data_IF_464193468076
#
_entry.id   IF_464193468076
#
_cell.length_a   1.000
_cell.length_b   1.000
_cell.length_c   1.000
_cell.angle_alpha   90.00
_cell.angle_beta   90.00
_cell.angle_gamma   90.00
#
_symmetry.space_group_name_H-M   'P 1'
#
loop_
_entity.id
_entity.type
_entity.pdbx_description
1 polymer ?
#
# COMPACT_ATOMS: atom_id res chain seq x y z
N UNK A 1 -19.72 -37.87 39.36
CA UNK A 1 -20.52 -37.36 38.48
C UNK A 1 -20.41 -38.76 37.37
N UNK A 2 -21.08 -39.52 36.87
CA UNK A 2 -21.54 -39.99 35.92
C UNK A 2 -21.20 -39.22 34.89
N UNK A 3 -20.55 -39.99 33.46
CA UNK A 3 -20.30 -39.48 32.18
C UNK A 3 -21.56 -39.04 31.34
N UNK A 4 -22.56 -38.07 31.88
CA UNK A 4 -23.85 -37.70 31.20
C UNK A 4 -23.37 -37.31 29.77
N UNK A 5 -22.97 -38.10 28.71
CA UNK A 5 -22.69 -37.63 27.33
C UNK A 5 -24.31 -38.19 27.04
N UNK A 6 -24.96 -36.78 26.25
CA UNK A 6 -25.52 -36.65 25.42
C UNK A 6 -25.86 -38.00 24.74
N UNK A 7 -26.65 -38.59 24.58
CA UNK A 7 -26.64 -39.74 23.09
C UNK A 7 -26.49 -39.12 22.08
N UNK A 8 -25.74 -39.76 21.23
CA UNK A 8 -25.57 -39.19 19.70
C UNK A 8 -26.78 -39.31 19.00
N UNK A 9 -27.97 -37.95 19.01
CA UNK A 9 -29.25 -37.90 18.23
C UNK A 9 -28.83 -38.03 16.91
N UNK A 10 -28.61 -38.97 16.11
CA UNK A 10 -28.31 -38.62 14.80
C UNK A 10 -29.91 -38.69 14.05
N UNK A 11 -30.10 -37.71 13.61
CA UNK A 11 -31.08 -37.41 12.50
C UNK A 11 -31.05 -37.97 11.67
N UNK A 12 -32.49 -39.04 11.36
CA UNK A 12 -32.34 -40.20 10.18
C UNK A 12 -32.45 -39.73 8.86
N UNK A 13 -30.92 -40.47 8.52
CA UNK A 13 -31.25 -39.80 6.96
C UNK A 13 -31.93 -40.52 6.02
N UNK A 14 -33.23 -39.49 5.44
CA UNK A 14 -34.19 -40.34 4.62
C UNK A 14 -35.79 -39.58 5.42
N UNK A 15 -35.41 -38.49 5.67
CA UNK A 15 -37.28 -37.80 5.77
C UNK A 15 -37.46 -36.74 4.79
N UNK A 16 -38.73 -37.63 4.29
CA UNK A 16 -39.23 -36.09 3.41
C UNK A 16 -39.48 -34.98 4.05
N UNK A 17 -39.38 -33.95 3.12
CA UNK A 17 -39.32 -32.44 2.99
C UNK A 17 -40.41 -32.20 4.21
N UNK A 18 -41.65 -32.62 4.15
CA UNK A 18 -42.45 -32.19 4.65
C UNK A 18 -42.38 -32.48 6.14
N UNK A 19 -41.62 -33.75 6.71
CA UNK A 19 -41.69 -34.27 7.85
C UNK A 19 -40.85 -33.23 8.96
N UNK A 20 -39.49 -32.94 8.16
CA UNK A 20 -38.62 -31.95 8.91
C UNK A 20 -39.62 -30.60 9.48
N UNK A 21 -40.03 -29.92 8.53
CA UNK A 21 -41.25 -28.99 8.91
C UNK A 21 -41.99 -29.21 10.02
N UNK A 22 -42.63 -30.28 9.95
CA UNK A 22 -43.91 -30.65 10.83
C UNK A 22 -43.30 -30.89 12.22
N UNK A 23 -42.02 -31.37 12.39
CA UNK A 23 -41.51 -31.72 13.29
C UNK A 23 -41.40 -30.54 14.33
N UNK A 24 -40.63 -29.25 13.63
CA UNK A 24 -40.01 -28.11 14.01
C UNK A 24 -41.49 -27.12 14.80
N UNK A 25 -42.73 -27.56 13.98
CA UNK A 25 -43.93 -26.97 14.64
C UNK A 25 -44.66 -27.89 15.60
N UNK A 26 -44.47 -29.43 15.88
CA UNK A 26 -45.16 -29.58 16.65
C UNK A 26 -43.75 -29.27 18.01
N UNK A 27 -42.66 -29.08 18.35
CA UNK A 27 -41.52 -29.05 19.13
C UNK A 27 -42.08 -27.24 19.38
N UNK A 28 -42.25 -26.33 18.03
CA UNK A 28 -42.82 -25.42 18.92
C UNK A 28 -44.17 -25.27 19.43
N UNK A 29 -45.13 -26.08 19.33
CA UNK A 29 -46.22 -26.33 19.85
C UNK A 29 -46.24 -26.78 21.26
N UNK A 30 -45.44 -27.92 21.36
CA UNK A 30 -45.14 -28.25 23.08
C UNK A 30 -44.21 -27.15 23.90
N UNK A 31 -43.23 -26.76 23.34
CA UNK A 31 -42.90 -25.24 23.60
C UNK A 31 -43.79 -24.06 24.40
N UNK A 32 -45.03 -24.16 23.71
CA UNK A 32 -45.77 -23.15 23.88
C UNK A 32 -46.15 -23.48 25.11
N UNK A 33 -46.86 -25.27 24.30
CA UNK A 33 -48.29 -25.74 25.79
C UNK A 33 -47.20 -25.45 27.09
N UNK A 34 -45.43 -25.75 27.37
CA UNK A 34 -44.77 -25.91 28.49
C UNK A 34 -44.49 -24.58 29.25
N UNK A 35 -44.82 -23.81 28.24
CA UNK A 35 -44.84 -22.14 28.76
C UNK A 35 -45.83 -21.68 29.36
N UNK A 36 -47.50 -21.92 29.18
CA UNK A 36 -48.41 -21.63 29.55
C UNK A 36 -48.90 -22.51 30.44
N UNK A 37 -48.20 -23.82 31.05
CA UNK A 37 -48.01 -24.05 32.43
C UNK A 37 -47.47 -23.78 33.10
N UNK A 38 -46.07 -23.70 33.18
CA UNK A 38 -45.46 -22.85 33.65
C UNK A 38 -45.71 -21.86 34.04
N UNK A 39 -46.33 -20.39 33.11
CA UNK A 39 -46.41 -19.10 33.78
C UNK A 39 -48.08 -19.87 34.32
N UNK A 40 -48.96 -20.52 34.67
CA UNK A 40 -49.72 -20.94 35.78
C UNK A 40 -48.80 -21.37 36.89
N UNK A 41 -48.10 -21.78 36.91
CA UNK A 41 -47.19 -22.64 37.76
C UNK A 41 -46.85 -21.44 38.68
N UNK A 42 -46.02 -20.27 38.54
CA UNK A 42 -45.62 -19.43 38.63
C UNK A 42 -46.42 -18.26 39.09
N UNK A 43 -47.29 -18.27 39.05
CA UNK A 43 -48.70 -17.57 39.73
C UNK A 43 -49.68 -17.97 40.78
N UNK A 44 -49.20 -19.58 41.17
CA UNK A 44 -49.57 -20.49 42.62
C UNK A 44 -49.43 -19.89 43.43
N UNK A 45 -50.30 -19.94 44.49
CA UNK A 45 -50.14 -19.58 45.81
C UNK A 45 -49.40 -20.05 46.75
N UNK A 46 -48.90 -21.20 46.07
CA UNK A 46 -48.24 -22.29 46.81
C UNK A 46 -46.75 -22.27 46.35
N UNK A 47 -45.73 -21.52 47.08
CA UNK A 47 -44.52 -21.98 47.05
C UNK A 47 -43.92 -23.29 46.76
N UNK A 48 -44.20 -24.28 46.79
CA UNK A 48 -43.26 -25.37 46.33
C UNK A 48 -44.13 -25.58 44.93
N UNK A 49 -45.47 -25.35 44.34
CA UNK A 49 -45.73 -25.58 43.17
C UNK A 49 -44.65 -24.27 41.98
N UNK A 50 -44.28 -23.03 42.62
CA UNK A 50 -43.51 -22.23 42.00
C UNK A 50 -42.32 -22.72 41.85
N UNK A 51 -41.32 -23.13 42.93
CA UNK A 51 -39.87 -23.68 43.28
C UNK A 51 -40.09 -24.91 42.15
N UNK A 52 -40.62 -25.73 42.27
CA UNK A 52 -40.93 -26.82 41.45
C UNK A 52 -40.88 -26.55 40.06
N UNK A 53 -41.19 -25.29 39.42
CA UNK A 53 -41.68 -25.38 38.13
C UNK A 53 -40.23 -24.28 37.53
N UNK A 54 -39.74 -23.67 38.53
CA UNK A 54 -38.54 -23.38 38.52
C UNK A 54 -37.72 -24.23 38.39
N UNK A 55 -37.62 -24.91 39.63
CA UNK A 55 -36.17 -26.50 39.19
C UNK A 55 -36.18 -26.94 37.83
N UNK A 56 -37.84 -26.98 37.38
CA UNK A 56 -37.85 -27.56 35.78
C UNK A 56 -37.14 -26.91 34.66
N UNK A 57 -37.99 -25.43 35.12
CA UNK A 57 -37.54 -24.51 33.62
C UNK A 57 -35.82 -24.69 33.71
N UNK A 58 -35.03 -24.53 35.18
CA UNK A 58 -33.61 -24.38 35.26
C UNK A 58 -32.96 -25.80 34.53
N UNK A 59 -33.48 -27.03 35.13
CA UNK A 59 -32.77 -28.11 34.38
C UNK A 59 -33.48 -28.46 33.16
N UNK A 60 -34.48 -27.84 32.21
CA UNK A 60 -34.46 -28.12 30.93
C UNK A 60 -33.46 -26.64 29.80
N UNK A 61 -33.27 -25.23 30.90
CA UNK A 61 -32.20 -24.57 30.57
C UNK A 61 -30.86 -25.22 30.18
N UNK A 62 -30.34 -25.89 31.43
CA UNK A 62 -29.02 -26.67 31.35
C UNK A 62 -29.11 -27.64 30.36
N UNK A 63 -30.23 -28.16 30.11
CA UNK A 63 -29.91 -29.38 28.63
C UNK A 63 -30.01 -28.78 27.89
N UNK A 64 -30.81 -27.83 26.88
CA UNK A 64 -30.97 -27.02 25.78
C UNK A 64 -29.16 -26.19 25.80
N UNK A 65 -28.84 -25.88 26.83
CA UNK A 65 -27.31 -25.09 26.75
C UNK A 65 -25.83 -26.16 26.40
N UNK A 66 -26.47 -27.26 27.02
CA UNK A 66 -25.57 -28.46 26.87
C UNK A 66 -25.56 -29.39 25.06
N UNK A 67 -26.59 -28.52 24.80
CA UNK A 67 -26.84 -29.42 23.28
C UNK A 67 -26.52 -28.39 22.40
N UNK A 68 -27.04 -26.75 22.64
CA UNK A 68 -25.79 -25.80 21.93
C UNK A 68 -24.09 -26.39 22.29
N UNK A 69 -23.71 -26.20 22.89
CA UNK A 69 -22.22 -26.57 23.64
C UNK A 69 -21.83 -27.68 22.64
N UNK A 70 -22.52 -28.89 22.80
CA UNK A 70 -22.41 -30.25 21.93
C UNK A 70 -22.19 -29.92 20.57
N UNK A 71 -23.10 -29.39 19.70
CA UNK A 71 -22.79 -28.70 18.45
C UNK A 71 -21.82 -27.75 18.16
N UNK A 72 -21.64 -26.80 18.85
CA UNK A 72 -20.31 -25.98 18.88
C UNK A 72 -19.13 -26.56 19.01
N UNK A 73 -19.24 -27.43 19.58
CA UNK A 73 -17.69 -28.59 19.91
C UNK A 73 -17.57 -29.75 19.05
N UNK A 74 -18.74 -30.30 18.36
CA UNK A 74 -18.83 -30.92 17.57
C UNK A 74 -17.97 -30.47 15.98
N UNK A 75 -18.84 -28.97 16.03
CA UNK A 75 -18.36 -28.35 15.03
C UNK A 75 -16.75 -27.81 15.12
N UNK A 76 -16.33 -27.29 16.05
CA UNK A 76 -14.87 -27.28 16.02
C UNK A 76 -13.81 -28.53 16.31
N UNK A 77 -14.45 -29.65 16.69
CA UNK A 77 -13.71 -30.22 16.72
C UNK A 77 -13.34 -31.30 15.40
N UNK A 78 -14.14 -31.05 14.25
CA UNK A 78 -13.66 -31.19 12.75
C UNK A 78 -12.52 -30.60 12.42
N UNK A 79 -12.37 -29.35 13.49
CA UNK A 79 -11.27 -28.33 12.60
C UNK A 79 -9.51 -29.08 13.22
N UNK A 80 -8.66 -29.29 12.61
CA UNK A 80 -7.63 -29.90 12.70
C UNK A 80 -6.93 -28.80 13.82
N UNK A 81 -6.06 -29.76 15.07
CA UNK A 81 -6.14 -28.80 16.65
C UNK A 81 -5.10 -27.39 16.06
N UNK A 82 -4.12 -27.68 14.92
CA UNK A 82 -2.97 -26.50 14.56
C UNK A 82 -3.86 -25.11 13.96
N UNK A 83 -5.43 -25.59 12.82
CA UNK A 83 -6.01 -24.61 12.43
C UNK A 83 -6.76 -23.86 13.54
N UNK A 84 -7.35 -24.72 14.54
CA UNK A 84 -8.37 -23.67 15.42
C UNK A 84 -7.50 -22.26 15.56
N UNK A 85 -8.71 -21.32 15.74
CA UNK A 85 -8.31 -20.31 16.46
C UNK A 85 -8.03 -20.08 18.04
N UNK A 86 -6.76 -19.23 18.01
CA UNK A 86 -6.28 -19.34 19.57
C UNK A 86 -7.27 -18.59 20.39
N UNK A 87 -7.56 -19.03 21.53
CA UNK A 87 -7.94 -18.37 22.54
C UNK A 87 -7.26 -16.42 23.14
N UNK A 88 -7.12 -15.84 23.08
CA UNK A 88 -6.73 -14.15 23.15
C UNK A 88 -6.71 -14.79 24.43
N UNK A 89 -5.60 -13.44 24.78
CA UNK A 89 -5.31 -13.25 26.65
C UNK A 89 -6.39 -13.29 27.75
N UNK A 90 -7.69 -12.53 27.27
CA UNK A 90 -8.86 -12.29 28.37
C UNK A 90 -9.36 -13.60 28.07
N UNK A 91 -9.70 -14.42 27.48
CA UNK A 91 -10.77 -15.47 27.70
C UNK A 91 -9.64 -16.68 28.11
N UNK A 92 -8.35 -16.63 27.86
CA UNK A 92 -7.01 -17.51 28.91
C UNK A 92 -7.08 -17.47 30.35
N UNK A 93 -7.57 -16.43 30.38
CA UNK A 93 -7.33 -16.23 32.29
C UNK A 93 -9.17 -16.42 32.46
N UNK A 94 -10.07 -16.40 31.76
CA UNK A 94 -11.85 -16.14 32.22
C UNK A 94 -11.93 -17.95 31.81
N UNK A 95 -10.93 -18.59 31.50
CA UNK A 95 -10.83 -20.42 30.71
C UNK A 95 -10.25 -20.64 32.34
N UNK A 96 -9.10 -19.78 32.71
CA UNK A 96 -8.61 -20.47 34.60
C UNK A 96 -9.60 -19.83 35.68
N UNK A 97 -10.12 -18.71 35.33
CA UNK A 97 -11.34 -18.77 36.38
C UNK A 97 -12.56 -20.14 36.84
N UNK A 98 -12.78 -19.89 35.25
CA UNK A 98 -13.73 -21.42 35.14
C UNK A 98 -13.30 -22.56 36.28
N UNK A 99 -12.28 -22.95 34.98
CA UNK A 99 -11.53 -24.38 35.80
C UNK A 99 -11.42 -24.10 37.34
N UNK A 100 -11.30 -22.80 38.20
CA UNK A 100 -11.08 -22.67 39.53
C UNK A 100 -12.53 -22.77 40.14
N UNK A 101 -13.48 -22.22 39.51
CA UNK A 101 -14.85 -22.19 39.86
C UNK A 101 -15.75 -23.21 40.19
N UNK A 102 -15.03 -24.53 38.88
CA UNK A 102 -15.45 -25.36 38.84
C UNK A 102 -14.85 -26.75 39.22
N UNK A 103 -13.69 -26.15 40.25
CA UNK A 103 -13.44 -26.92 40.92
C UNK A 103 -12.64 -28.24 39.76
N UNK A 104 -12.32 -28.13 38.08
CA UNK A 104 -11.63 -28.93 37.17
C UNK A 104 -10.15 -29.36 37.14
N UNK A 105 -9.83 -30.83 37.08
CA UNK A 105 -8.44 -30.87 36.75
C UNK A 105 -8.22 -30.13 35.68
N UNK A 106 -6.67 -30.03 35.24
CA UNK A 106 -6.13 -29.93 33.63
C UNK A 106 -6.80 -30.41 32.56
N UNK A 107 -6.59 -31.62 32.58
CA UNK A 107 -7.51 -32.35 31.53
C UNK A 107 -9.20 -32.44 31.48
N UNK A 108 -9.72 -32.04 32.60
CA UNK A 108 -11.40 -31.79 32.48
C UNK A 108 -11.40 -30.22 31.60
N UNK A 109 -10.40 -29.46 32.19
CA UNK A 109 -10.44 -28.07 31.57
C UNK A 109 -9.96 -28.16 30.03
N UNK A 110 -9.18 -28.96 29.91
CA UNK A 110 -8.47 -29.15 28.56
C UNK A 110 -9.50 -29.49 27.70
N UNK A 111 -10.15 -30.91 27.70
CA UNK A 111 -11.32 -31.31 26.94
C UNK A 111 -12.62 -30.62 26.53
N UNK A 112 -12.67 -29.77 28.08
CA UNK A 112 -13.67 -28.44 27.89
C UNK A 112 -13.70 -27.65 26.63
N UNK A 113 -12.17 -26.86 26.81
CA UNK A 113 -11.51 -25.58 25.72
C UNK A 113 -11.08 -26.53 24.60
N UNK A 114 -11.34 -27.82 23.93
CA UNK A 114 -10.69 -28.38 23.35
C UNK A 114 -9.26 -28.19 22.77
N UNK A 115 -8.21 -27.73 23.86
CA UNK A 115 -7.24 -27.65 24.59
C UNK A 115 -6.13 -28.82 24.78
N UNK A 116 -4.98 -28.92 24.87
CA UNK A 116 -4.17 -29.69 25.17
C UNK A 116 -3.83 -29.53 26.82
N UNK A 117 -3.91 -30.44 27.48
CA UNK A 117 -3.72 -30.12 29.15
C UNK A 117 -2.51 -29.55 28.85
N UNK A 118 -1.12 -29.50 28.90
CA UNK A 118 -0.05 -29.31 28.86
C UNK A 118 -0.29 -27.36 28.62
N UNK A 119 -1.40 -26.92 27.74
CA UNK A 119 -1.56 -25.52 27.40
C UNK A 119 -1.94 -24.90 28.64
N UNK A 120 -3.15 -25.70 29.26
CA UNK A 120 -3.32 -24.80 30.23
C UNK A 120 -2.77 -25.03 31.79
N UNK A 121 -1.58 -25.92 31.57
CA UNK A 121 -0.42 -25.78 32.42
C UNK A 121 0.43 -24.44 32.46
N UNK A 122 1.35 -24.38 31.34
CA UNK A 122 1.75 -23.21 31.07
C UNK A 122 1.07 -21.79 31.27
N UNK A 123 -0.37 -21.96 30.84
CA UNK A 123 -1.06 -20.42 31.31
C UNK A 123 -0.84 -20.37 32.52
N UNK A 124 -1.07 -21.35 33.68
CA UNK A 124 -1.00 -21.43 35.62
C UNK A 124 0.08 -21.07 35.68
N UNK A 125 0.80 -21.73 34.80
CA UNK A 125 2.29 -20.94 35.84
C UNK A 125 2.80 -19.78 35.29
N UNK A 126 2.41 -19.10 33.96
CA UNK A 126 2.47 -17.70 33.78
C UNK A 126 1.61 -16.85 35.13
N UNK A 127 0.41 -17.48 35.18
CA UNK A 127 -0.03 -16.31 36.18
C UNK A 127 0.66 -16.99 37.18
N UNK A 128 1.09 -17.50 37.97
CA UNK A 128 1.86 -17.93 38.81
C UNK A 128 3.00 -16.88 39.70
N UNK A 129 3.96 -17.32 38.02
CA UNK A 129 5.04 -16.68 38.07
C UNK A 129 5.29 -14.66 37.69
N UNK A 130 4.19 -14.61 36.89
CA UNK A 130 4.36 -13.07 36.41
C UNK A 130 2.78 -12.21 36.52
N UNK A 131 2.47 -13.36 37.39
CA UNK A 131 0.74 -12.08 37.61
C UNK A 131 0.45 -12.67 36.73
N UNK A 132 -1.45 -11.91 36.80
CA UNK A 132 -2.69 -11.73 36.33
C UNK A 132 -2.48 -10.99 34.80
N UNK A 133 -1.84 -10.51 35.06
CA UNK A 133 -1.35 -8.76 33.99
C UNK A 133 -0.50 -9.60 32.94
N UNK A 134 0.51 -10.28 33.20
CA UNK A 134 1.01 -11.25 32.22
C UNK A 134 0.28 -11.89 30.99
N UNK A 135 -0.79 -12.69 31.35
CA UNK A 135 -1.50 -13.32 29.96
C UNK A 135 -1.78 -12.26 29.44
N UNK A 136 -2.68 -10.87 29.74
CA UNK A 136 -2.96 -10.16 29.65
C UNK A 136 -2.34 -8.91 28.48
N UNK A 137 -1.40 -8.57 29.06
CA UNK A 137 -0.07 -7.58 28.46
C UNK A 137 0.10 -8.70 26.79
N UNK A 138 0.10 -8.41 25.72
CA UNK A 138 0.66 -8.70 24.84
C UNK A 138 1.90 -8.16 24.01
N UNK A 139 3.04 -8.84 24.27
CA UNK A 139 4.26 -8.11 23.75
C UNK A 139 4.19 -7.03 22.54
N UNK A 140 4.22 -6.12 22.37
CA UNK A 140 3.77 -5.41 20.75
C UNK A 140 4.44 -6.09 20.11
N UNK A 141 3.96 -6.37 18.12
CA UNK A 141 4.38 -7.73 17.67
C UNK A 141 6.31 -6.66 17.23
N UNK A 142 6.73 -7.48 17.31
CA UNK A 142 8.31 -7.41 17.20
C UNK A 142 8.31 -6.41 15.77
N UNK A 143 7.22 -6.89 14.94
CA UNK A 143 7.90 -5.73 13.78
C UNK A 143 7.18 -4.74 13.84
N UNK A 144 6.58 -3.89 14.33
CA UNK A 144 5.71 -2.86 14.83
C UNK A 144 6.90 -1.83 14.83
N UNK A 145 6.79 -0.67 13.97
CA UNK A 145 7.38 0.31 13.74
C UNK A 145 7.33 1.00 14.77
N UNK A 146 8.31 1.98 15.70
CA UNK A 146 8.35 3.09 16.52
C UNK A 146 7.25 4.07 16.01
N UNK A 147 6.83 4.75 17.07
CA UNK A 147 5.33 5.88 16.59
C UNK A 147 6.59 6.80 15.74
N UNK A 148 8.00 7.40 16.01
CA UNK A 148 8.25 8.62 15.74
C UNK A 148 8.56 8.06 13.96
N UNK A 149 8.34 7.37 13.68
CA UNK A 149 8.69 6.62 12.29
C UNK A 149 7.51 6.98 11.53
N UNK A 150 6.24 7.02 12.42
CA UNK A 150 4.83 7.26 11.67
C UNK A 150 4.69 8.80 11.68
N UNK A 151 5.18 9.37 12.47
CA UNK A 151 5.62 10.91 12.77
C UNK A 151 6.57 11.12 11.73
N UNK A 152 7.64 10.43 10.87
CA UNK A 152 8.12 11.45 9.88
C UNK A 152 7.55 11.59 8.72
N UNK A 153 6.65 9.85 9.05
CA UNK A 153 5.76 9.50 7.10
C UNK A 153 5.04 10.44 7.33
N UNK A 154 4.20 10.45 7.98
CA UNK A 154 3.35 12.04 8.31
C UNK A 154 3.89 13.10 7.97
N UNK A 155 4.70 13.85 8.70
CA UNK A 155 5.60 14.81 8.32
C UNK A 155 5.68 15.32 7.08
N UNK A 156 6.53 14.18 6.51
CA UNK A 156 7.23 14.07 4.69
C UNK A 156 6.03 14.23 4.17
N UNK A 157 4.82 13.33 4.21
CA UNK A 157 3.53 13.93 3.00
C UNK A 157 2.74 15.19 3.91
N UNK A 158 2.96 16.31 4.87
CA UNK A 158 2.48 17.32 4.93
C UNK A 158 3.43 18.20 4.51
N UNK A 159 4.75 18.02 4.59
CA UNK A 159 5.64 18.57 3.45
C UNK A 159 6.12 18.84 1.83
N UNK A 160 5.58 17.12 1.30
CA UNK A 160 5.18 17.12 0.37
C UNK A 160 4.40 16.58 -0.59
N UNK A 161 3.01 17.33 -0.21
CA UNK A 161 1.54 16.67 -0.16
C UNK A 161 1.43 15.87 -2.14
N UNK A 162 2.31 15.96 -2.66
CA UNK A 162 2.16 15.44 -4.06
C UNK A 162 2.88 13.93 -4.55
N UNK A 163 3.13 13.58 -3.23
CA UNK A 163 3.67 12.59 -2.70
C UNK A 163 2.68 11.21 -2.46
N UNK A 164 2.59 10.84 -3.64
CA UNK A 164 1.89 9.27 -3.14
C UNK A 164 2.44 8.55 -2.29
N UNK A 165 1.88 7.36 -1.67
CA UNK A 165 2.43 6.23 -0.86
C UNK A 165 3.66 5.34 -0.83
N UNK A 166 3.67 5.31 -2.58
CA UNK A 166 5.03 4.47 -3.28
C UNK A 166 5.62 5.13 -3.40
N UNK A 167 5.70 6.78 -3.35
CA UNK A 167 6.63 7.34 -3.80
C UNK A 167 7.07 7.66 -2.70
N UNK A 168 6.69 7.87 -1.46
CA UNK A 168 6.99 8.12 -0.20
C UNK A 168 8.23 7.28 0.34
N UNK A 169 7.33 5.92 0.34
CA UNK A 169 8.29 4.68 0.71
C UNK A 169 9.97 4.48 -0.13
N UNK A 170 9.63 4.58 -1.53
CA UNK A 170 10.63 4.69 -2.29
C UNK A 170 11.66 6.41 -1.88
N UNK A 171 11.08 7.32 -1.42
CA UNK A 171 12.33 8.43 -1.23
C UNK A 171 12.58 8.16 0.05
N UNK A 172 11.43 7.33 1.09
CA UNK A 172 12.26 6.78 2.78
C UNK A 172 13.67 5.98 2.30
N UNK A 173 13.19 4.57 1.23
CA UNK A 173 14.60 3.90 1.48
C UNK A 173 15.76 4.08 0.58
N UNK A 174 15.79 5.57 -0.35
CA UNK A 174 16.60 5.70 -0.65
C UNK A 174 17.63 6.80 0.36
N UNK A 175 16.74 7.34 1.68
CA UNK A 175 17.19 8.21 2.54
C UNK A 175 17.65 6.97 3.76
N UNK A 176 17.36 5.72 3.36
CA UNK A 176 17.64 4.70 4.20
C UNK A 176 16.91 3.63 5.06
N UNK A 177 15.48 4.27 5.23
CA UNK A 177 14.30 3.78 6.02
C UNK A 177 13.51 3.12 5.06
N UNK A 178 13.49 1.60 5.04
CA UNK A 178 13.10 0.93 4.38
C UNK A 178 11.05 0.58 4.37
N UNK A 179 10.20 0.89 3.86
CA UNK A 179 8.85 0.70 4.56
C UNK A 179 8.15 0.37 3.26
N UNK A 180 7.29 -0.63 3.57
CA UNK A 180 5.92 -0.96 2.30
C UNK A 180 5.15 0.25 2.28
N UNK A 181 4.81 -0.09 0.86
CA UNK A 181 3.68 0.96 0.54
C UNK A 181 2.33 1.29 1.15
N UNK A 182 2.02 -0.43 1.21
CA UNK A 182 0.54 -0.87 2.42
C UNK A 182 1.17 -0.07 4.33
N UNK A 183 2.28 0.02 5.05
CA UNK A 183 2.57 0.41 5.66
C UNK A 183 2.50 1.79 5.70
N UNK A 184 3.11 2.05 5.15
CA UNK A 184 3.14 4.30 4.57
C UNK A 184 1.52 4.41 4.46
N UNK A 185 0.90 3.54 3.52
CA UNK A 185 -0.24 3.66 3.74
C UNK A 185 -1.21 3.81 5.16
N UNK A 186 -0.86 2.92 6.19
CA UNK A 186 -1.31 3.07 7.32
C UNK A 186 -1.13 3.66 8.03
N UNK A 187 0.08 4.02 7.83
CA UNK A 187 0.74 5.28 8.88
C UNK A 187 0.05 6.71 8.46
N UNK A 188 0.05 6.83 6.89
CA UNK A 188 -0.89 7.64 6.95
C UNK A 188 -2.23 8.05 7.59
N UNK A 189 -3.21 6.90 7.49
CA UNK A 189 -4.83 6.65 7.70
C UNK A 189 -4.66 7.06 9.60
N UNK A 190 -3.63 6.25 10.30
CA UNK A 190 -3.63 6.70 11.62
C UNK A 190 -3.81 7.77 11.85
N UNK A 191 -5.26 7.67 12.76
CA UNK A 191 -5.16 8.90 14.10
C UNK A 191 -5.30 8.37 14.90
N UNK A 192 -4.66 8.96 16.01
CA UNK A 192 -4.47 8.61 17.64
C UNK A 192 -6.00 7.91 17.82
N UNK A 193 -5.47 6.78 18.36
CA UNK A 193 -6.33 5.28 18.31
C UNK A 193 -8.00 5.22 18.85
N UNK A 194 -9.20 4.67 17.88
CA UNK A 194 -10.09 4.30 18.16
C UNK A 194 -10.13 3.13 16.93
N UNK A 195 -10.30 1.84 17.36
CA UNK A 195 -10.98 1.07 16.38
C UNK A 195 -12.33 0.69 15.90
N UNK A 196 -13.20 0.13 14.86
CA UNK A 196 -13.81 0.33 14.17
C UNK A 196 -15.38 -0.19 14.02
N UNK A 197 -16.29 -0.40 13.05
CA UNK A 197 -16.76 -1.45 12.54
C UNK A 197 -16.73 -0.97 10.57
N UNK A 198 -16.64 -1.57 10.08
CA UNK A 198 -17.20 -1.91 8.74
C UNK A 198 -16.54 -1.54 7.61
N UNK A 199 -16.20 -2.02 6.51
CA UNK A 199 -16.55 -1.77 4.98
C UNK A 199 -17.31 -2.76 4.28
N UNK A 200 -18.27 -2.07 3.45
CA UNK A 200 -19.07 -3.06 2.34
C UNK A 200 -17.46 -3.20 0.99
N UNK A 201 -17.79 -3.59 0.62
CA UNK A 201 -16.43 -4.57 -0.62
C UNK A 201 -17.77 -3.21 -1.61
N UNK A 202 -16.90 -2.84 -2.73
CA UNK A 202 -17.24 -2.41 -3.89
C UNK A 202 -16.75 -2.85 -5.16
N UNK A 203 -17.15 -3.30 -6.42
CA UNK A 203 -17.00 -3.81 -7.40
C UNK A 203 -15.21 -4.22 -8.22
N UNK A 204 -15.92 -5.55 -8.32
CA UNK A 204 -14.45 -5.97 -9.98
C UNK A 204 -14.82 -4.59 -11.09
N UNK A 205 -13.79 -4.62 -10.95
CA UNK A 205 -13.64 -3.75 -12.78
C UNK A 205 -13.28 -5.02 -13.01
N UNK A 206 -13.93 -5.11 -14.73
CA UNK A 206 -14.05 -6.45 -15.85
C UNK A 206 -12.41 -5.40 -16.44
N UNK A 207 -11.24 -6.24 -16.30
CA UNK A 207 -10.35 -5.94 -17.61
C UNK A 207 -10.38 -6.41 -18.88
N UNK A 208 -11.11 -5.28 -19.19
CA UNK A 208 -11.57 -5.60 -21.25
C UNK A 208 -10.27 -5.77 -21.55
N UNK A 209 -9.18 -6.88 -21.87
CA UNK A 209 -8.38 -7.24 -22.52
C UNK A 209 -7.93 -6.37 -24.05
N UNK A 210 -7.30 -4.95 -24.20
CA UNK A 210 -7.34 -5.05 -25.37
C UNK A 210 -5.70 -5.42 -25.83
N UNK A 211 -6.03 -5.51 -27.38
CA UNK A 211 -4.79 -6.40 -27.71
C UNK A 211 -2.90 -5.78 -27.55
N UNK A 212 -2.58 -6.80 -27.66
CA UNK A 212 -0.79 -6.66 -27.35
C UNK A 212 -0.37 -5.88 -27.99
N UNK A 213 -0.28 -5.03 -28.02
CA UNK A 213 0.41 -3.30 -28.11
C UNK A 213 1.72 -4.02 -28.03
N UNK A 214 2.18 -3.71 -29.64
CA UNK A 214 3.86 -3.65 -29.79
C UNK A 214 4.49 -2.41 -28.96
N UNK A 215 5.34 -2.80 -27.50
CA UNK A 215 5.80 -2.07 -26.43
C UNK A 215 7.11 -1.47 -27.40
N UNK A 216 7.29 -0.78 -27.33
CA UNK A 216 9.05 -0.11 -27.21
C UNK A 216 9.54 -0.36 -26.64
N UNK A 217 10.50 -1.56 -27.19
CA UNK A 217 11.69 -2.05 -26.26
C UNK A 217 13.10 -1.59 -26.43
N UNK A 218 13.64 -0.80 -25.04
CA UNK A 218 14.74 -0.33 -25.25
C UNK A 218 15.70 -1.28 -24.35
N UNK A 219 16.86 -1.93 -24.79
CA UNK A 219 17.79 -2.52 -24.19
C UNK A 219 18.81 -2.18 -23.63
N UNK A 220 19.22 -0.90 -23.74
CA UNK A 220 20.83 0.18 -23.25
C UNK A 220 20.34 1.51 -23.45
N UNK A 221 21.12 2.47 -22.71
CA UNK A 221 21.45 3.36 -22.37
C UNK A 221 21.45 4.22 -23.95
N UNK A 222 20.58 5.22 -24.60
CA UNK A 222 20.73 5.23 -25.80
C UNK A 222 20.51 4.60 -26.89
N UNK A 223 19.90 3.91 -26.55
CA UNK A 223 19.41 3.31 -27.89
C UNK A 223 18.09 3.48 -28.33
N UNK A 224 17.06 4.49 -27.38
CA UNK A 224 15.71 5.07 -28.05
C UNK A 224 15.70 6.43 -27.12
N UNK A 225 16.02 7.15 -28.08
CA UNK A 225 15.32 8.73 -27.25
C UNK A 225 14.11 9.30 -27.70
N UNK A 226 13.35 9.84 -27.28
CA UNK A 226 11.53 9.95 -26.86
C UNK A 226 11.93 11.46 -27.15
N UNK A 227 11.44 12.29 -27.87
CA UNK A 227 11.55 13.42 -28.33
C UNK A 227 10.12 14.28 -28.34
N UNK A 228 9.76 15.16 -27.34
CA UNK A 228 8.28 15.86 -28.00
C UNK A 228 8.40 17.17 -27.39
N UNK A 229 7.45 17.98 -28.11
CA UNK A 229 7.39 19.41 -27.49
C UNK A 229 5.89 19.81 -26.35
N UNK A 230 6.52 20.71 -25.55
CA UNK A 230 5.03 20.97 -24.80
C UNK A 230 5.14 22.26 -24.37
N UNK A 231 4.10 23.06 -23.84
CA UNK A 231 3.90 24.40 -23.47
C UNK A 231 3.43 24.32 -22.22
N UNK A 232 4.08 25.19 -21.91
CA UNK A 232 4.46 26.32 -20.17
C UNK A 232 3.80 27.18 -20.20
N UNK A 233 2.66 27.61 -19.65
CA UNK A 233 1.89 28.74 -19.65
C UNK A 233 2.64 29.73 -18.64
N UNK A 234 2.79 31.26 -18.68
CA UNK A 234 3.19 31.92 -17.69
C UNK A 234 2.36 32.67 -17.02
N UNK A 235 0.98 32.54 -16.79
CA UNK A 235 -0.05 32.94 -16.13
C UNK A 235 -1.27 32.73 -16.57
N UNK A 236 -2.16 32.43 -15.85
CA UNK A 236 -3.89 32.66 -16.62
C UNK A 236 -3.97 31.06 -17.41
N UNK A 237 -4.61 30.24 -17.22
CA UNK A 237 -5.20 29.11 -17.65
C UNK A 237 -4.28 28.10 -18.36
N UNK A 238 -3.75 26.76 -17.17
CA UNK A 238 -3.15 25.54 -17.82
C UNK A 238 -4.25 25.04 -19.27
N UNK A 239 -4.64 25.82 -19.97
CA UNK A 239 -5.77 25.24 -20.91
C UNK A 239 -4.82 25.67 -21.97
N UNK A 240 -4.45 24.76 -23.14
CA UNK A 240 -3.90 24.59 -23.88
C UNK A 240 -4.67 24.72 -25.10
N UNK A 241 -6.01 24.53 -25.61
CA UNK A 241 -7.48 24.26 -26.45
C UNK A 241 -8.11 25.89 -26.31
N UNK A 242 -8.89 26.08 -27.37
CA UNK A 242 -9.44 26.89 -27.71
C UNK A 242 -11.24 27.14 -26.80
N UNK A 243 -11.73 27.83 -26.30
CA UNK A 243 -11.47 29.16 -26.64
C UNK A 243 -10.54 29.97 -25.69
N UNK A 244 -9.91 29.13 -24.55
CA UNK A 244 -9.66 29.52 -23.47
C UNK A 244 -8.04 29.63 -23.16
N UNK A 245 -7.39 28.86 -24.63
CA UNK A 245 -6.14 29.11 -24.87
C UNK A 245 -5.56 30.61 -25.01
N UNK A 246 -4.56 31.44 -24.05
CA UNK A 246 -4.23 32.46 -24.53
C UNK A 246 -3.00 32.49 -25.99
N UNK A 247 -2.51 33.27 -26.53
CA UNK A 247 -1.49 32.99 -28.06
C UNK A 247 -0.46 32.22 -27.07
N UNK A 248 0.09 30.73 -28.26
CA UNK A 248 1.03 29.96 -27.65
C UNK A 248 2.67 30.00 -28.23
N UNK A 249 2.81 31.57 -27.10
CA UNK A 249 3.56 32.63 -27.46
C UNK A 249 3.72 32.99 -26.33
N UNK A 250 5.28 33.53 -26.25
CA UNK A 250 5.95 34.40 -25.02
C UNK A 250 5.10 36.01 -25.27
N UNK A 251 4.50 36.46 -24.67
CA UNK A 251 4.85 36.49 -23.20
C UNK A 251 3.93 35.38 -22.09
N UNK A 252 2.70 34.75 -23.14
CA UNK A 252 1.86 34.10 -22.53
C UNK A 252 2.06 32.31 -22.40
N UNK A 253 2.92 31.92 -22.69
CA UNK A 253 3.49 30.36 -22.78
C UNK A 253 5.50 30.59 -23.09
N UNK A 254 5.83 29.58 -22.79
CA UNK A 254 7.05 29.22 -23.29
C UNK A 254 6.77 27.62 -24.02
N UNK A 255 7.73 27.56 -24.67
CA UNK A 255 7.82 26.27 -25.65
C UNK A 255 8.99 25.67 -24.86
N UNK A 256 9.03 24.04 -24.98
CA UNK A 256 9.70 23.38 -23.99
C UNK A 256 9.94 21.80 -25.15
N UNK A 257 11.07 21.84 -25.53
CA UNK A 257 11.68 20.65 -26.22
C UNK A 257 12.14 19.78 -24.98
N UNK A 258 11.66 18.60 -25.18
CA UNK A 258 12.60 17.60 -24.35
C UNK A 258 13.10 16.39 -25.02
N UNK A 259 13.80 15.94 -24.49
CA UNK A 259 14.63 14.59 -24.88
C UNK A 259 14.41 13.94 -23.61
N UNK A 260 14.01 12.39 -23.55
CA UNK A 260 14.38 11.50 -22.63
C UNK A 260 15.06 9.87 -23.05
N UNK A 261 15.60 9.29 -22.71
CA UNK A 261 15.86 8.17 -22.77
C UNK A 261 15.20 6.71 -22.35
N UNK A 262 14.69 6.08 -23.07
CA UNK A 262 13.46 5.06 -22.62
C UNK A 262 14.18 4.28 -21.48
N UNK A 263 15.80 3.75 -22.10
CA UNK A 263 16.33 2.55 -21.07
C UNK A 263 16.22 3.20 -19.48
N UNK A 264 16.76 4.19 -19.26
CA UNK A 264 16.77 4.90 -18.40
C UNK A 264 15.90 6.20 -17.58
N UNK A 265 14.83 6.29 -17.87
CA UNK A 265 13.82 7.32 -17.88
C UNK A 265 14.75 8.65 -17.74
N UNK A 266 16.33 8.89 -18.01
CA UNK A 266 17.00 10.17 -18.01
C UNK A 266 16.61 11.00 -18.85
N UNK A 267 16.57 12.33 -18.50
CA UNK A 267 16.36 13.59 -19.19
C UNK A 267 17.43 13.71 -19.85
N UNK A 268 17.24 13.89 -21.19
CA UNK A 268 19.03 13.61 -21.69
C UNK A 268 18.91 15.35 -21.86
N UNK A 269 17.95 16.31 -22.30
CA UNK A 269 18.17 17.89 -22.36
C UNK A 269 17.12 17.99 -22.76
N UNK A 270 17.06 19.21 -22.33
CA UNK A 270 15.56 20.49 -22.62
C UNK A 270 15.90 21.90 -23.49
N UNK A 271 15.03 22.04 -23.95
CA UNK A 271 15.58 23.68 -24.96
C UNK A 271 14.06 24.36 -24.51
N UNK A 272 14.00 25.83 -24.50
CA UNK A 272 12.82 26.86 -24.12
C UNK A 272 13.06 28.00 -25.20
N UNK A 273 11.85 28.17 -25.57
CA UNK A 273 11.94 29.16 -26.69
C UNK A 273 10.70 29.82 -26.53
N UNK A 274 10.61 30.95 -26.88
CA UNK A 274 9.60 31.93 -27.03
C UNK A 274 8.20 31.48 -27.90
N UNK A 275 8.42 30.94 -28.85
CA UNK A 275 7.18 30.38 -29.69
C UNK A 275 7.42 29.12 -30.04
N UNK A 276 6.50 28.13 -31.04
CA UNK A 276 6.76 26.80 -31.16
C UNK A 276 7.85 26.68 -32.14
N UNK A 277 8.63 25.81 -32.10
CA UNK A 277 10.47 26.15 -32.66
C UNK A 277 10.02 25.61 -34.01
N UNK A 278 10.93 25.49 -35.04
CA UNK A 278 10.96 25.62 -36.39
C UNK A 278 11.78 24.58 -35.80
N UNK A 279 12.17 23.77 -37.10
CA UNK A 279 12.28 22.43 -37.43
C UNK A 279 13.95 22.49 -37.01
N UNK A 280 14.23 23.16 -37.73
CA UNK A 280 15.88 23.78 -37.51
C UNK A 280 16.38 24.15 -36.21
N UNK A 281 15.63 24.74 -35.42
CA UNK A 281 15.77 25.02 -33.97
C UNK A 281 15.76 24.33 -33.43
N UNK A 282 14.47 22.78 -33.59
CA UNK A 282 14.50 21.45 -32.83
C UNK A 282 16.04 20.69 -33.15
N UNK A 283 16.56 20.61 -34.11
CA UNK A 283 17.65 19.88 -34.74
C UNK A 283 19.05 20.74 -34.46
N UNK A 284 18.88 21.79 -33.99
CA UNK A 284 19.96 22.81 -33.39
C UNK A 284 20.08 22.14 -31.73
N UNK A 285 19.05 22.27 -31.20
CA UNK A 285 18.57 21.90 -29.67
C UNK A 285 19.15 20.43 -29.51
N UNK A 286 18.94 19.47 -30.90
CA UNK A 286 19.09 18.17 -30.64
C UNK A 286 20.53 17.68 -30.67
N UNK A 287 21.59 18.66 -31.26
CA UNK A 287 22.98 18.85 -31.77
C UNK A 287 23.71 18.81 -30.50
N UNK A 288 23.23 20.05 -30.06
CA UNK A 288 23.51 20.29 -28.25
C UNK A 288 23.31 18.80 -27.56
N UNK A 289 22.56 18.58 -27.45
CA UNK A 289 22.26 17.70 -26.03
C UNK A 289 22.97 16.57 -26.83
N UNK A 290 22.66 15.99 -28.09
CA UNK A 290 24.04 15.03 -28.26
C UNK A 290 25.13 15.29 -27.81
N UNK A 291 25.92 16.32 -27.73
CA UNK A 291 27.28 16.95 -27.45
C UNK A 291 27.12 16.85 -26.61
N UNK A 292 26.53 17.79 -25.22
CA UNK A 292 26.70 17.67 -23.58
C UNK A 292 26.45 16.56 -23.04
N UNK A 293 25.74 15.62 -23.60
CA UNK A 293 25.43 13.69 -22.97
C UNK A 293 26.90 13.31 -23.66
N UNK A 294 27.30 13.74 -24.42
CA UNK A 294 28.68 13.16 -25.17
C UNK A 294 28.16 11.61 -25.66
N UNK A 295 26.74 11.15 -25.93
CA UNK A 295 26.22 10.14 -26.49
C UNK A 295 25.27 10.30 -27.55
N UNK A 296 24.96 9.24 -28.70
CA UNK A 296 23.93 9.40 -29.65
C UNK A 296 22.63 8.43 -29.87
N UNK A 297 21.31 8.46 -30.13
CA UNK A 297 20.68 7.15 -30.01
C UNK A 297 20.79 6.56 -31.30
N UNK A 298 20.41 5.87 -31.51
CA UNK A 298 20.17 4.48 -32.71
C UNK A 298 18.70 4.84 -33.20
N UNK A 299 17.86 5.26 -32.50
CA UNK A 299 16.64 5.70 -32.96
C UNK A 299 15.96 6.71 -31.67
N UNK A 300 15.20 7.42 -32.65
CA UNK A 300 14.37 8.37 -32.08
C UNK A 300 12.93 8.47 -32.45
N UNK A 301 12.17 8.67 -31.25
CA UNK A 301 10.65 8.50 -31.44
C UNK A 301 9.98 9.88 -31.09
N UNK A 302 9.10 10.50 -31.89
CA UNK A 302 8.63 11.71 -31.63
C UNK A 302 7.22 11.78 -32.43
N UNK A 303 6.31 12.37 -32.20
CA UNK A 303 5.00 12.76 -32.95
C UNK A 303 5.01 13.37 -34.38
N UNK A 304 4.00 13.23 -35.01
CA UNK A 304 4.34 13.62 -36.60
C UNK A 304 4.11 15.37 -36.81
N UNK A 305 4.48 16.02 -35.74
CA UNK A 305 4.25 17.31 -35.67
C UNK A 305 5.17 18.04 -36.64
N UNK A 306 4.86 19.20 -37.34
CA UNK A 306 5.62 19.59 -38.04
C UNK A 306 6.51 20.11 -38.10
N UNK A 307 7.20 19.98 -37.11
CA UNK A 307 8.74 20.48 -36.31
C UNK A 307 9.70 19.22 -36.99
N UNK A 308 8.93 17.67 -36.53
CA UNK A 308 9.91 16.57 -37.04
C UNK A 308 9.33 15.94 -38.28
N UNK A 309 8.19 16.00 -39.00
CA UNK A 309 7.16 15.64 -39.81
C UNK A 309 8.00 16.57 -40.93
N UNK A 310 8.80 16.83 -41.65
CA UNK A 310 9.50 17.67 -42.63
C UNK A 310 11.07 17.08 -43.14
N UNK A 311 11.15 17.80 -44.47
CA UNK A 311 12.92 16.72 -45.33
C UNK A 311 13.86 17.87 -44.32
N UNK A 312 13.90 18.81 -43.85
CA UNK A 312 15.32 18.93 -42.77
C UNK A 312 15.19 18.16 -41.81
N UNK A 313 14.37 17.59 -40.68
CA UNK A 313 14.59 16.84 -39.76
C UNK A 313 15.28 15.12 -40.14
N UNK A 314 14.55 15.00 -40.94
CA UNK A 314 14.97 13.82 -42.19
C UNK A 314 16.31 13.78 -42.21
N UNK A 315 16.85 14.96 -42.96
CA UNK A 315 17.76 15.19 -43.71
C UNK A 315 19.00 14.90 -42.67
N UNK A 316 18.69 15.57 -41.32
CA UNK A 316 19.51 15.86 -39.99
C UNK A 316 19.90 14.05 -39.09
N UNK A 317 18.74 13.84 -39.49
CA UNK A 317 18.56 11.99 -38.85
C UNK A 317 19.56 11.28 -39.53
N UNK A 318 19.54 11.18 -40.93
CA UNK A 318 20.42 10.66 -42.13
C UNK A 318 21.27 10.80 -41.96
N UNK A 319 21.76 12.20 -42.05
CA UNK A 319 23.58 12.70 -41.81
C UNK A 319 23.88 12.12 -40.39
N UNK A 320 23.25 11.93 -39.22
CA UNK A 320 24.01 11.32 -38.19
C UNK A 320 23.82 10.15 -38.12
N UNK A 321 23.29 9.33 -39.23
CA UNK A 321 22.61 7.97 -39.02
C UNK A 321 21.81 7.50 -37.84
N UNK A 322 20.83 8.72 -37.49
CA UNK A 322 19.90 8.20 -36.31
C UNK A 322 18.63 7.75 -37.17
N UNK A 323 17.94 6.99 -36.71
CA UNK A 323 16.71 6.03 -37.28
C UNK A 323 15.74 6.58 -36.77
N UNK A 324 14.59 7.70 -37.35
CA UNK A 324 13.43 8.67 -36.98
C UNK A 324 12.17 7.36 -36.85
N UNK A 325 11.61 7.08 -35.90
CA UNK A 325 10.23 6.71 -36.02
C UNK A 325 9.24 7.87 -35.09
N UNK A 326 7.96 7.74 -35.97
CA UNK A 326 7.05 8.42 -35.46
C UNK A 326 6.02 7.61 -35.13
N UNK A 327 5.14 8.37 -33.88
CA UNK A 327 4.33 7.75 -33.38
C UNK A 327 2.80 7.82 -34.09
N UNK A 328 2.53 6.72 -34.60
CA UNK A 328 1.03 6.38 -35.08
C UNK A 328 -0.01 7.36 -34.26
N UNK A 329 -0.69 8.08 -34.82
CA UNK A 329 -2.11 9.00 -34.32
C UNK A 329 -2.87 7.22 -33.64
N UNK A 330 -3.12 7.41 -32.61
CA UNK A 330 -4.33 6.54 -32.12
C UNK A 330 -3.73 5.00 -31.43
N UNK A 331 -2.30 5.38 -31.42
CA UNK A 331 -1.56 3.54 -30.73
C UNK A 331 -0.98 4.04 -29.82
N UNK A 332 -1.58 3.62 -28.43
CA UNK A 332 -1.58 4.29 -26.98
C UNK A 332 -0.06 3.47 -26.45
N UNK A 333 1.20 4.07 -26.45
CA UNK A 333 2.22 3.62 -25.95
C UNK A 333 3.43 4.11 -26.37
N UNK A 334 3.59 4.41 -27.42
CA UNK A 334 5.05 4.75 -27.93
C UNK A 334 5.31 6.42 -27.50
N UNK A 335 4.63 6.80 -27.19
CA UNK A 335 4.83 8.44 -26.63
C UNK A 335 4.81 8.65 -25.26
N UNK A 336 3.93 7.59 -24.29
CA UNK A 336 3.59 6.95 -22.90
C UNK A 336 4.82 7.62 -22.34
N UNK A 337 5.98 7.56 -22.14
CA UNK A 337 7.28 7.56 -21.72
C UNK A 337 7.58 9.01 -21.30
N UNK A 338 7.27 9.59 -22.88
CA UNK A 338 7.75 11.20 -22.75
C UNK A 338 6.45 12.12 -22.32
N UNK A 339 5.37 11.59 -22.79
CA UNK A 339 4.23 12.34 -21.20
C UNK A 339 3.86 12.35 -20.22
N UNK A 340 4.56 10.98 -19.77
CA UNK A 340 4.31 11.01 -18.45
C UNK A 340 5.88 11.60 -17.67
N UNK A 341 6.34 11.67 -18.73
CA UNK A 341 7.58 13.01 -17.67
C UNK A 341 6.82 14.36 -18.51
N UNK A 342 6.55 14.71 -19.05
CA UNK A 342 5.87 15.88 -19.49
C UNK A 342 4.87 16.23 -18.34
N UNK A 343 4.06 15.44 -17.86
CA UNK A 343 3.06 15.78 -17.20
C UNK A 343 3.67 15.79 -15.12
N UNK A 344 5.28 14.71 -15.36
CA UNK A 344 5.89 15.34 -13.99
C UNK A 344 6.60 16.06 -14.53
N UNK A 345 6.90 16.86 -14.83
CA UNK A 345 7.89 18.19 -15.44
C UNK A 345 6.91 19.57 -14.90
N UNK A 346 5.29 19.18 -14.80
CA UNK A 346 4.53 19.87 -15.02
C UNK A 346 3.91 19.93 -13.62
N UNK A 347 3.54 19.16 -13.13
CA UNK A 347 3.21 18.54 -11.90
C UNK A 347 3.88 19.17 -10.62
N UNK A 348 5.23 18.23 -10.76
CA UNK A 348 6.01 18.36 -9.96
C UNK A 348 7.37 19.95 -9.55
N UNK A 349 6.88 19.70 -11.39
CA UNK A 349 7.85 21.70 -11.18
C UNK A 349 7.24 22.57 -11.54
N UNK A 350 7.10 22.89 -12.80
CA UNK A 350 6.42 23.89 -13.19
C UNK A 350 5.37 24.81 -12.44
N UNK A 351 3.75 23.92 -12.24
CA UNK A 351 3.20 24.59 -11.77
C UNK A 351 3.27 24.74 -9.74
N UNK A 352 4.52 24.57 -9.78
CA UNK A 352 4.84 24.95 -8.04
C UNK A 352 5.32 25.93 -8.10
N UNK A 353 6.00 26.92 -9.03
CA UNK A 353 6.66 28.35 -9.22
C UNK A 353 5.75 29.19 -9.60
N UNK A 354 6.15 30.55 -9.57
CA UNK A 354 6.21 31.10 -10.75
C UNK A 354 6.75 31.06 -11.39
N UNK A 355 5.89 31.15 -12.97
CA UNK A 355 6.92 30.91 -14.42
C UNK A 355 7.70 31.74 -14.47
N UNK A 356 9.00 32.35 -14.58
CA UNK A 356 9.78 33.16 -14.84
C UNK A 356 9.26 33.53 -16.14
N UNK A 357 9.57 35.11 -16.72
CA UNK A 357 8.97 35.27 -17.92
C UNK A 357 10.65 36.09 -18.12
N UNK A 358 11.93 35.72 -17.89
CA UNK A 358 12.99 35.95 -18.93
C UNK A 358 13.80 34.33 -18.87
N UNK A 359 13.83 34.50 -20.26
CA UNK A 359 14.16 33.34 -20.80
C UNK A 359 15.92 32.47 -20.28
N UNK A 360 16.29 33.55 -19.54
CA UNK A 360 17.67 33.34 -18.64
C UNK A 360 17.09 32.46 -17.62
N UNK A 361 15.98 32.74 -16.71
CA UNK A 361 15.63 32.67 -15.71
C UNK A 361 14.90 30.79 -15.84
N UNK A 362 14.28 30.91 -16.80
CA UNK A 362 13.50 29.85 -17.27
C UNK A 362 14.17 28.77 -18.04
N UNK A 363 15.25 29.31 -18.26
CA UNK A 363 16.34 28.09 -18.78
C UNK A 363 16.93 27.42 -17.87
N UNK A 364 17.49 28.38 -16.63
CA UNK A 364 17.92 27.76 -15.36
C UNK A 364 16.95 26.77 -14.62
N UNK A 365 15.53 27.43 -14.47
CA UNK A 365 14.76 26.41 -13.87
C UNK A 365 14.40 25.04 -13.92
N UNK A 366 14.15 25.08 -15.84
CA UNK A 366 13.85 24.16 -16.35
C UNK A 366 15.00 23.28 -15.83
N UNK A 367 16.35 23.72 -16.16
CA UNK A 367 17.30 22.33 -16.04
C UNK A 367 17.77 22.48 -14.45
N UNK A 368 17.20 22.99 -13.33
CA UNK A 368 17.45 22.42 -12.13
C UNK A 368 16.11 21.75 -11.66
N UNK A 369 15.35 21.60 -12.02
CA UNK A 369 14.07 20.36 -12.58
C UNK A 369 14.31 18.81 -13.24
N UNK A 370 15.41 19.32 -13.80
CA UNK A 370 15.78 17.81 -14.92
C UNK A 370 17.16 17.62 -13.77
N UNK A 371 17.90 18.20 -13.42
CA UNK A 371 18.62 17.86 -12.34
C UNK A 371 18.22 17.37 -11.18
N UNK A 372 16.98 17.80 -10.24
CA UNK A 372 16.90 17.17 -9.39
C UNK A 372 15.79 15.65 -10.13
N UNK A 373 15.02 15.78 -11.05
CA UNK A 373 14.88 14.81 -11.78
C UNK A 373 15.22 13.67 -11.90
N UNK A 374 16.55 13.71 -12.40
CA UNK A 374 17.86 12.90 -13.06
C UNK A 374 18.51 12.05 -11.59
N UNK A 375 18.56 12.59 -10.92
CA UNK A 375 19.64 12.80 -9.65
C UNK A 375 18.74 12.14 -8.23
N UNK A 376 17.60 12.99 -8.03
CA UNK A 376 17.03 12.59 -6.70
C UNK A 376 15.79 11.83 -6.59
N UNK A 377 14.87 12.38 -7.79
CA UNK A 377 13.24 11.51 -8.10
C UNK A 377 13.93 10.16 -7.96
N UNK A 378 12.72 9.09 -6.95
CA UNK A 378 12.60 7.81 -7.28
C UNK A 378 11.69 7.24 -8.50
N UNK A 379 12.10 6.52 -8.90
CA UNK A 379 11.53 6.23 -10.29
C UNK A 379 10.62 4.35 -10.00
N UNK A 380 8.96 4.63 -9.91
CA UNK A 380 8.67 2.65 -9.94
C UNK A 380 8.94 1.67 -11.01
N UNK A 381 9.13 2.37 -12.09
CA UNK A 381 9.49 1.40 -13.09
C UNK A 381 11.21 1.09 -13.16
N UNK A 382 11.65 1.61 -11.88
CA UNK A 382 13.16 1.50 -11.93
C UNK A 382 13.55 1.37 -10.77
N UNK A 383 12.25 0.41 -10.09
CA UNK A 383 12.75 -0.23 -8.67
C UNK A 383 13.01 1.05 -7.61
N UNK A 384 12.48 2.12 -7.48
CA UNK A 384 13.30 3.21 -6.41
C UNK A 384 14.71 3.46 -7.11
N UNK A 385 15.55 3.65 -8.13
CA UNK A 385 16.51 3.88 -8.68
C UNK A 385 16.05 5.37 -9.20
N UNK A 386 17.18 6.55 -9.36
CA UNK A 386 16.98 7.09 -10.20
C UNK A 386 17.12 7.14 -11.81
N UNK A 387 16.79 8.49 -12.55
CA UNK A 387 17.36 7.99 -14.07
C UNK A 387 19.01 7.68 -14.02
N UNK A 388 19.34 8.62 -12.97
CA UNK A 388 21.01 8.83 -13.71
C UNK A 388 21.10 7.55 -12.86
N UNK A 389 21.35 7.14 -11.32
CA UNK A 389 21.54 5.47 -11.29
C UNK A 389 21.52 4.41 -12.55
N UNK A 390 20.39 4.33 -13.19
CA UNK A 390 20.01 3.49 -13.99
C UNK A 390 20.64 3.79 -14.96
N UNK A 391 21.04 5.36 -15.37
CA UNK A 391 21.94 5.73 -16.96
C UNK A 391 23.48 4.98 -16.72
N UNK A 392 23.37 5.91 -15.69
CA UNK A 392 25.33 5.39 -15.94
C UNK A 392 25.59 3.65 -14.78
N UNK A 393 24.54 3.31 -14.55
CA UNK A 393 24.99 1.44 -14.04
C UNK A 393 25.56 1.83 -12.92
N UNK A 394 25.05 2.90 -11.56
CA UNK A 394 26.27 3.09 -10.65
C UNK A 394 25.13 2.34 -9.14
N UNK A 395 25.89 1.99 -8.27
CA UNK A 395 25.13 1.75 -6.84
C UNK A 395 23.75 2.76 -6.63
N UNK A 396 22.51 1.97 -6.20
CA UNK A 396 21.53 2.80 -5.84
C UNK A 396 21.57 3.08 -4.63
N UNK A 397 21.52 4.12 -4.26
CA UNK A 397 20.82 4.65 -3.26
C UNK A 397 20.03 3.74 -2.25
N UNK A 398 18.72 3.57 -2.71
CA UNK A 398 17.83 2.76 -2.50
C UNK A 398 18.21 1.49 -1.68
N UNK A 399 19.54 1.16 -2.15
CA UNK A 399 19.95 0.00 -1.81
C UNK A 399 21.09 -0.22 -0.80
N UNK A 400 21.67 0.92 -0.20
CA UNK A 400 22.31 0.93 0.71
C UNK A 400 22.14 0.76 2.34
N UNK A 401 22.74 0.31 2.76
CA UNK A 401 22.94 -0.26 4.12
C UNK A 401 21.93 0.66 4.55
N UNK A 402 20.42 -0.23 5.18
CA UNK A 402 19.41 0.57 5.81
C UNK A 402 19.44 0.72 7.40
N UNK A 403 19.12 1.92 8.17
CA UNK A 403 18.62 1.95 8.97
C UNK A 403 17.39 1.42 9.51
N UNK A 404 17.73 0.46 11.25
CA UNK A 404 16.14 0.22 11.44
C UNK A 404 16.10 0.07 12.72
N UNK A 405 14.71 1.01 12.52
CA UNK A 405 14.52 1.57 14.20
C UNK A 405 13.67 0.61 15.08
N UNK A 406 13.72 -0.74 14.62
CA UNK A 406 12.81 -2.22 15.63
C UNK A 406 13.78 -2.02 16.60
N UNK A 407 14.08 -2.10 17.66
CA UNK A 407 14.89 -2.75 18.57
C UNK A 407 15.39 -4.19 18.56
N UNK A 408 13.99 -4.70 18.33
CA UNK A 408 14.06 -6.57 18.25
C UNK A 408 14.25 -6.93 17.17
N UNK A 409 14.09 -6.40 15.91
CA UNK A 409 14.28 -6.62 14.65
C UNK A 409 15.55 -7.44 14.38
N UNK A 410 15.87 -8.65 13.89
CA UNK A 410 17.02 -8.92 13.72
C UNK A 410 17.81 -8.68 12.76
N UNK A 411 18.70 -8.77 12.59
CA UNK A 411 19.82 -8.09 11.63
C UNK A 411 19.57 -8.76 10.10
N UNK A 412 19.35 -9.91 10.04
CA UNK A 412 19.52 -11.03 8.58
C UNK A 412 17.95 -11.06 8.09
N UNK A 413 16.76 -10.11 8.71
CA UNK A 413 15.50 -10.41 8.56
C UNK A 413 14.94 -9.21 7.36
N UNK A 414 14.33 -9.87 6.46
CA UNK A 414 14.22 -9.43 5.54
C UNK A 414 13.24 -8.25 5.43
N UNK A 415 13.35 -6.95 4.88
CA UNK A 415 12.80 -5.84 4.70
C UNK A 415 12.01 -5.22 3.55
N UNK A 416 11.34 -4.62 3.41
CA UNK A 416 10.50 -4.06 2.43
C UNK A 416 11.39 -3.96 1.19
N UNK A 417 11.04 -4.55 -0.39
CA UNK A 417 11.89 -4.08 -1.19
C UNK A 417 11.89 -2.39 -1.06
N UNK A 418 13.22 -2.22 -2.59
CA UNK A 418 14.34 -3.03 -2.41
C UNK A 418 15.30 -3.74 -1.00
N UNK A 419 15.79 -5.40 -1.18
CA UNK A 419 16.37 -5.66 0.52
C UNK A 419 17.63 -4.63 0.52
N UNK A 420 18.05 -4.83 1.51
CA UNK A 420 19.39 -3.60 2.08
C UNK A 420 19.76 -4.56 3.53
N UNK A 421 20.82 -4.29 3.38
CA UNK A 421 21.14 -4.77 4.66
C UNK A 421 21.35 -3.71 5.58
N UNK A 422 21.35 -4.12 7.03
CA UNK A 422 21.47 -3.62 8.42
C UNK A 422 22.53 -2.73 8.78
N UNK A 423 22.76 -0.83 8.72
CA UNK A 423 23.47 -0.24 8.91
C UNK A 423 24.38 -0.49 10.15
N UNK A 424 23.35 -0.68 11.07
CA UNK A 424 24.15 -0.32 12.40
C UNK A 424 23.17 -1.40 13.42
N UNK A 425 23.44 -1.33 14.63
CA UNK A 425 22.79 -1.85 16.20
C UNK A 425 21.33 -1.90 15.52
N UNK A 426 20.04 -2.56 15.74
CA UNK A 426 18.80 -2.45 15.98
C UNK A 426 18.49 -1.38 16.72
N UNK A 427 17.35 -0.49 16.84
CA UNK A 427 16.45 0.30 17.93
C UNK A 427 17.20 2.24 17.27
N UNK A 428 17.40 1.93 16.38
CA UNK A 428 18.07 3.69 16.26
C UNK A 428 16.72 4.58 16.14
N UNK A 429 16.82 5.62 16.76
CA UNK A 429 16.16 6.70 16.27
C UNK A 429 16.54 7.55 15.43
N UNK A 430 15.65 7.62 14.43
CA UNK A 430 15.90 8.67 13.27
C UNK A 430 15.27 9.85 13.32
N UNK A 431 15.88 11.32 12.41
CA UNK A 431 15.56 12.34 12.07
C UNK A 431 15.46 12.44 11.05
N UNK A 432 14.19 13.38 10.42
CA UNK A 432 13.60 13.64 8.94
C UNK A 432 14.65 15.34 8.84
N UNK A 433 15.27 14.46 7.80
CA UNK A 433 15.98 16.31 6.95
C UNK A 433 15.31 16.51 5.64
N UNK A 434 15.00 17.36 5.81
CA UNK A 434 14.39 18.16 4.42
C UNK A 434 14.76 19.21 3.73
N UNK A 435 16.00 18.96 2.47
CA UNK A 435 16.50 20.08 2.20
C UNK A 435 16.44 20.32 0.71
N UNK A 436 16.51 21.23 0.10
CA UNK A 436 15.87 22.19 -1.47
C UNK A 436 17.01 21.68 -2.60
N UNK A 437 17.01 20.89 -3.50
CA UNK A 437 17.83 21.53 -4.22
C UNK A 437 17.91 22.55 -5.36
N UNK A 438 19.01 23.29 -5.35
CA UNK A 438 20.21 25.14 -5.19
C UNK A 438 19.06 25.39 -4.53
N UNK A 439 18.34 25.13 -3.66
CA UNK A 439 17.67 26.49 -2.72
C UNK A 439 16.01 26.31 -3.08
N UNK A 440 15.70 25.39 -3.99
CA UNK A 440 14.13 25.54 -4.80
C UNK A 440 13.11 24.43 -4.13
N UNK A 441 12.48 25.68 -3.02
CA UNK A 441 11.56 24.76 -1.98
C UNK A 441 10.31 23.74 -3.21
N UNK A 442 10.19 23.89 -4.15
CA UNK A 442 9.39 22.93 -4.69
C UNK A 442 10.32 21.33 -4.78
N UNK A 443 11.55 21.18 -5.12
CA UNK A 443 12.71 20.31 -5.38
C UNK A 443 13.21 19.90 -4.28
N UNK A 444 12.34 18.96 -3.39
CA UNK A 444 12.73 18.22 -2.04
C UNK A 444 13.54 17.16 -1.90
N UNK A 445 14.66 17.19 -1.71
CA UNK A 445 15.53 16.38 -1.22
C UNK A 445 15.64 16.19 0.47
N UNK A 446 15.36 14.75 0.10
CA UNK A 446 15.05 14.00 1.95
C UNK A 446 16.35 12.91 2.13
N UNK A 447 16.84 13.42 3.35
CA UNK A 447 17.72 12.54 4.18
C UNK A 447 17.09 12.09 5.63
N UNK A 448 17.42 11.39 5.94
CA UNK A 448 17.36 10.80 7.10
C UNK A 448 18.95 10.85 8.26
N UNK A 449 18.90 11.08 9.41
CA UNK A 449 19.74 11.30 10.51
C UNK A 449 19.88 10.36 11.70
N UNK A 450 20.89 9.73 12.14
CA UNK A 450 20.76 9.53 13.10
C UNK A 450 20.37 10.60 14.73
N UNK A 451 19.51 10.52 15.22
CA UNK A 451 18.89 11.53 16.36
C UNK A 451 20.47 11.09 17.43
N UNK A 452 20.96 11.71 18.30
CA UNK A 452 21.87 12.08 19.13
C UNK A 452 20.92 11.43 20.23
#
# INVERSE_FOLDING_TARGET
MPDESLPDLSVPSGWAKNVKSAILHVISLAHFAIVAARGWAANSLNARVRLSSENDRLHQEVQLLREELRIKDARLAKIDPRNRPHYPATERMAILELKAARGWSLAQAARTFLVAPETIAVWLKRVDEEGPASLVQLPGPVNKFPDFVRHIVQRLKTLCPALGKVKLAQVLARAGLHLCATTVGRMLKAKDQKWPPGKPKAAETVEEHSPTQRVVTAKYPNHVWHVDLTVAPTGGFWTAWLPFSLAQRWPFCWWLAVVIDHFSRRVMGIGVFRSQPRSRQVCDFLTRTIRDVKARPRYIICDKGVQFWCKPFKRWCKRRKIKPRFGAIGRYGSLAVIERFIRTLKDEGLRRILVPLTLGKMRTEANAIIAWYNTCRPHTTLGGKTPDERYRRVASACRRPRWEPRARWPSDSPCASPQAKVRSKPGIRLELVVDYFQGRRHLPVVALRAAA
#
